data_IF_866769975608
#
_entry.id   IF_866769975608
#
_cell.length_a   1.000
_cell.length_b   1.000
_cell.length_c   1.000
_cell.angle_alpha   90.00
_cell.angle_beta   90.00
_cell.angle_gamma   90.00
#
_symmetry.space_group_name_H-M   'P 1'
#
loop_
_entity.id
_entity.type
_entity.pdbx_description
1 polymer ?
#
# COMPACT_ATOMS: atom_id res chain seq x y z
N UNK A 1 -0.96 17.13 21.70
CA UNK A 1 -1.12 18.76 20.67
C UNK A 1 -1.91 18.70 19.93
N UNK A 2 -2.08 20.45 19.90
CA UNK A 2 -3.58 20.71 19.63
C UNK A 2 -3.53 20.90 17.62
N UNK A 3 -4.09 20.83 16.56
CA UNK A 3 -4.21 21.41 15.56
C UNK A 3 -3.76 20.86 14.96
N UNK A 4 -3.26 19.37 14.56
CA UNK A 4 -2.75 18.50 13.77
C UNK A 4 -3.71 17.61 13.02
N UNK A 5 -3.83 17.78 11.46
CA UNK A 5 -4.90 17.40 10.91
C UNK A 5 -4.85 15.45 10.79
N UNK A 6 -5.66 14.64 10.98
CA UNK A 6 -5.59 13.55 10.96
C UNK A 6 -5.71 12.35 12.11
N UNK A 7 -5.64 13.24 13.84
CA UNK A 7 -5.97 12.55 14.46
C UNK A 7 -7.09 12.78 15.04
N UNK A 8 -7.94 11.72 15.47
CA UNK A 8 -9.11 12.06 16.49
C UNK A 8 -8.78 12.39 18.46
N UNK A 9 -9.76 13.62 18.20
CA UNK A 9 -9.77 14.31 19.97
C UNK A 9 -10.62 13.26 20.50
N UNK A 10 -11.61 12.52 19.99
CA UNK A 10 -12.65 11.54 20.82
C UNK A 10 -12.00 10.08 20.79
N UNK A 11 -12.66 9.38 22.18
CA UNK A 11 -11.90 8.15 22.22
C UNK A 11 -13.36 7.28 21.79
N UNK A 12 -13.00 6.34 21.19
CA UNK A 12 -13.67 5.13 20.51
C UNK A 12 -14.03 3.94 21.33
N UNK A 13 -15.34 3.85 21.75
CA UNK A 13 -16.04 3.08 23.13
C UNK A 13 -15.21 1.44 22.76
N UNK A 14 -15.14 0.95 20.95
CA UNK A 14 -14.90 -0.40 20.74
C UNK A 14 -13.19 -0.71 20.88
N UNK A 15 -12.46 0.64 20.48
CA UNK A 15 -11.03 0.47 21.10
C UNK A 15 -10.86 0.34 22.56
N UNK A 16 -11.25 0.96 22.98
CA UNK A 16 -10.85 1.08 25.04
C UNK A 16 -11.51 -0.45 25.09
N UNK A 17 -12.88 -1.10 24.66
CA UNK A 17 -12.97 -2.53 24.55
C UNK A 17 -12.01 -3.70 24.29
N UNK A 18 -11.68 -3.24 23.20
CA UNK A 18 -10.50 -4.18 22.73
C UNK A 18 -9.25 -3.97 23.77
N UNK A 19 -8.86 -2.91 23.86
CA UNK A 19 -7.64 -2.79 24.79
C UNK A 19 -8.04 -3.19 26.26
N UNK A 20 -9.27 -3.58 26.69
CA UNK A 20 -9.59 -3.81 28.04
C UNK A 20 -9.20 -5.76 27.89
N UNK A 21 -9.63 -5.82 26.81
CA UNK A 21 -9.85 -7.72 26.28
C UNK A 21 -8.57 -7.94 26.15
N UNK A 22 -7.32 -7.13 25.63
CA UNK A 22 -6.36 -7.45 25.53
C UNK A 22 -5.49 -7.05 26.85
N UNK A 23 -5.85 -6.29 28.00
CA UNK A 23 -5.13 -6.45 28.80
C UNK A 23 -5.07 -7.73 30.30
N UNK A 24 -6.40 -7.96 30.08
CA UNK A 24 -7.17 -9.34 31.13
C UNK A 24 -6.70 -10.11 30.32
N UNK A 25 -6.52 -10.85 28.68
CA UNK A 25 -6.33 -11.92 28.69
C UNK A 25 -4.72 -12.04 28.36
N UNK A 26 -3.97 -10.65 28.88
CA UNK A 26 -2.53 -11.13 29.16
C UNK A 26 -1.72 -10.98 30.54
N UNK A 27 -3.12 -10.41 31.67
CA UNK A 27 -2.74 -10.63 32.86
C UNK A 27 -3.26 -12.38 33.46
N UNK A 28 -4.05 -12.76 32.52
CA UNK A 28 -4.19 -14.49 33.15
C UNK A 28 -3.17 -15.24 31.56
N UNK A 29 -2.67 -15.02 30.86
CA UNK A 29 -1.53 -15.68 30.68
C UNK A 29 -0.29 -15.45 30.10
N UNK A 30 0.10 -14.56 31.30
CA UNK A 30 1.47 -13.71 31.00
C UNK A 30 1.48 -12.91 29.68
N UNK A 31 0.76 -12.53 28.98
CA UNK A 31 1.35 -11.77 27.57
C UNK A 31 1.39 -12.68 26.57
N UNK A 32 0.90 -14.31 26.48
CA UNK A 32 0.64 -14.87 25.28
C UNK A 32 -0.76 -15.39 24.78
N UNK A 33 -1.44 -14.90 24.89
CA UNK A 33 -2.91 -15.09 24.61
C UNK A 33 -3.79 -14.50 23.73
N UNK A 34 -3.00 -13.46 23.02
CA UNK A 34 -3.30 -12.03 21.58
C UNK A 34 -2.64 -12.37 20.76
N UNK A 35 -2.74 -12.69 19.33
CA UNK A 35 -2.25 -13.05 18.29
C UNK A 35 -3.00 -12.00 16.60
N UNK A 36 -2.48 -11.00 16.76
CA UNK A 36 -3.46 -10.38 15.44
C UNK A 36 -2.66 -10.82 14.05
N UNK A 37 -3.52 -11.12 13.52
CA UNK A 37 -3.24 -11.69 11.71
C UNK A 37 -4.24 -10.68 10.95
N UNK A 38 -3.51 -9.92 10.21
CA UNK A 38 -3.19 -8.86 8.95
C UNK A 38 -2.43 -8.63 7.78
N UNK A 39 -3.32 -8.60 6.57
CA UNK A 39 -2.22 -8.49 5.16
C UNK A 39 -1.59 -7.16 5.23
N UNK A 40 -2.43 -6.11 6.11
CA UNK A 40 -1.85 -5.06 6.14
C UNK A 40 -2.23 -4.13 7.53
N UNK A 41 -1.08 -4.54 8.38
CA UNK A 41 -1.31 -4.27 9.62
C UNK A 41 -1.25 -2.58 9.84
N UNK A 42 -0.95 -1.79 9.03
CA UNK A 42 -1.53 -0.53 8.53
C UNK A 42 -2.30 -0.60 7.56
N UNK A 43 -3.00 0.67 7.90
CA UNK A 43 -4.46 0.54 6.74
C UNK A 43 -4.43 2.61 6.59
N UNK A 44 -4.37 2.91 7.31
CA UNK A 44 -4.55 4.39 7.28
C UNK A 44 -3.87 5.49 8.02
N UNK A 45 -3.93 5.24 9.48
CA UNK A 45 -2.40 6.42 9.92
C UNK A 45 -1.87 5.55 10.70
N UNK A 46 -0.80 6.75 11.23
CA UNK A 46 0.04 6.28 12.64
C UNK A 46 -0.08 6.21 13.41
N UNK A 47 -1.58 6.79 14.03
CA UNK A 47 -2.10 6.14 15.38
C UNK A 47 -2.89 4.77 15.12
N UNK A 48 -2.96 4.05 14.06
CA UNK A 48 -3.13 2.57 14.05
C UNK A 48 -1.78 1.65 14.67
N UNK A 49 -0.75 2.21 13.88
CA UNK A 49 0.80 1.67 14.99
C UNK A 49 0.11 2.07 16.29
N UNK A 50 0.90 3.01 16.63
CA UNK A 50 0.69 3.28 18.26
C UNK A 50 -0.53 2.25 19.14
N UNK A 51 -1.74 2.19 18.42
CA UNK A 51 -3.06 1.62 19.41
C UNK A 51 -2.41 0.07 19.49
N UNK A 52 -1.74 -0.54 17.73
CA UNK A 52 -1.72 -1.97 17.71
C UNK A 52 -0.29 -2.30 19.08
N UNK A 53 0.67 -1.15 18.79
CA UNK A 53 1.60 -1.57 19.85
C UNK A 53 0.98 -1.49 21.69
N UNK A 54 -0.02 -0.60 21.72
CA UNK A 54 -0.82 -0.51 23.13
C UNK A 54 -1.75 -1.68 23.68
N UNK A 55 -1.91 -2.34 22.52
CA UNK A 55 -2.60 -3.70 22.34
C UNK A 55 -1.64 -5.18 22.90
N UNK A 56 -0.78 -5.23 22.09
CA UNK A 56 0.01 -6.55 22.16
C UNK A 56 1.31 -5.79 23.20
N UNK A 57 1.60 -5.07 22.98
CA UNK A 57 3.17 -4.88 23.78
C UNK A 57 2.99 -3.33 24.82
N UNK A 58 1.83 -3.26 25.59
CA UNK A 58 1.68 -2.30 26.60
C UNK A 58 2.75 -2.06 27.95
N UNK A 59 3.14 -3.26 27.93
CA UNK A 59 4.49 -3.20 28.96
C UNK A 59 5.58 -2.23 28.93
N UNK A 60 5.77 -3.05 27.46
CA UNK A 60 7.46 -2.27 26.98
C UNK A 60 6.93 -0.42 26.62
N UNK A 61 5.63 -0.04 26.27
CA UNK A 61 5.52 1.50 26.37
C UNK A 61 5.29 1.38 27.37
N UNK A 62 4.81 0.86 28.72
CA UNK A 62 5.05 1.07 30.10
C UNK A 62 6.44 1.57 30.58
N UNK A 63 7.19 1.01 30.48
CA UNK A 63 8.92 0.97 30.49
C UNK A 63 9.23 2.19 30.15
N UNK A 64 9.54 2.62 29.04
CA UNK A 64 9.66 3.63 28.40
C UNK A 64 8.94 5.04 28.59
N UNK A 65 7.92 4.68 28.92
CA UNK A 65 7.25 6.12 29.29
C UNK A 65 5.96 6.66 28.55
N UNK A 66 6.18 5.29 27.21
CA UNK A 66 5.66 6.18 25.77
C UNK A 66 3.63 5.59 25.99
N UNK A 67 3.01 5.16 26.84
CA UNK A 67 1.89 4.90 27.37
C UNK A 67 0.40 6.25 27.02
N UNK A 68 1.04 7.24 26.51
CA UNK A 68 0.07 8.28 26.05
C UNK A 68 0.84 8.55 24.37
N UNK A 69 -0.67 8.86 23.65
CA UNK A 69 0.12 9.10 22.61
C UNK A 69 0.63 10.25 22.28
N UNK A 70 0.40 11.20 22.73
CA UNK A 70 1.71 12.48 23.07
C UNK A 70 3.15 12.52 23.33
N UNK A 71 3.12 11.36 24.18
CA UNK A 71 4.61 11.34 24.24
C UNK A 71 5.07 10.35 23.43
N UNK A 72 4.46 9.30 22.92
CA UNK A 72 4.84 8.47 22.04
C UNK A 72 5.04 9.09 20.44
N UNK A 73 4.13 10.44 19.92
CA UNK A 73 4.12 10.96 18.86
C UNK A 73 5.48 11.99 18.86
N UNK A 74 5.92 12.41 20.35
CA UNK A 74 6.98 13.60 20.03
C UNK A 74 8.18 13.07 19.71
N UNK A 75 7.98 11.61 20.33
CA UNK A 75 10.03 11.10 20.22
C UNK A 75 9.88 11.05 18.61
N UNK A 76 8.48 9.83 18.02
CA UNK A 76 8.86 9.20 16.65
C UNK A 76 8.02 9.92 15.46
N UNK A 77 6.74 10.83 16.18
CA UNK A 77 6.60 12.07 14.87
C UNK A 77 6.55 13.36 14.27
N UNK A 78 7.27 13.44 13.41
CA UNK A 78 7.69 14.87 12.70
C UNK A 78 6.55 15.57 12.22
N UNK A 79 6.08 16.54 12.29
CA UNK A 79 5.45 17.65 11.57
C UNK A 79 5.52 18.08 10.30
N UNK A 80 5.38 18.14 9.18
CA UNK A 80 5.74 18.69 8.12
C UNK A 80 4.64 19.85 7.40
N UNK A 81 4.90 21.22 6.92
CA UNK A 81 4.13 21.72 6.26
C UNK A 81 3.84 21.57 4.81
N UNK A 82 3.08 20.85 4.22
CA UNK A 82 2.79 21.01 2.80
C UNK A 82 2.10 21.44 1.71
N UNK A 83 1.93 22.49 0.71
CA UNK A 83 0.67 22.52 -0.02
C UNK A 83 0.03 21.21 -0.71
N UNK A 84 -1.06 21.34 -0.55
CA UNK A 84 -2.06 20.39 -0.84
C UNK A 84 -3.10 20.52 -1.39
N UNK A 85 -4.03 20.33 -2.38
CA UNK A 85 -5.31 20.56 -3.20
C UNK A 85 -6.02 20.52 -2.05
N UNK A 86 -7.04 21.60 -2.14
CA UNK A 86 -7.75 21.46 -1.43
C UNK A 86 -8.79 20.73 -1.81
N UNK A 87 -9.90 20.49 -0.49
CA UNK A 87 -10.99 19.51 -1.11
C UNK A 87 -11.93 19.53 -1.99
N UNK A 88 -12.16 21.08 -2.75
CA UNK A 88 -12.72 21.74 -3.41
C UNK A 88 -12.41 21.36 -4.46
N UNK A 89 -10.79 21.06 -4.65
CA UNK A 89 -10.35 20.77 -6.06
C UNK A 89 -9.96 21.88 -7.04
N UNK A 90 -10.31 22.95 -7.17
CA UNK A 90 -9.84 24.26 -7.49
C UNK A 90 -9.13 25.47 -6.76
N UNK A 91 -8.53 24.75 -5.56
CA UNK A 91 -7.16 25.23 -5.09
C UNK A 91 -6.16 24.29 -4.14
N UNK A 92 -5.17 25.67 -4.02
CA UNK A 92 -4.02 24.75 -2.84
C UNK A 92 -3.96 25.17 -1.68
N UNK A 93 -3.91 25.15 -0.37
CA UNK A 93 -3.53 25.17 0.67
C UNK A 93 -2.75 24.22 1.82
N UNK A 94 -1.87 25.08 2.40
CA UNK A 94 -0.64 24.49 3.15
C UNK A 94 -1.65 23.96 4.59
N UNK A 95 -0.94 22.65 4.49
CA UNK A 95 -1.45 22.06 5.74
C UNK A 95 -0.43 21.36 6.74
N UNK A 96 -0.29 21.58 7.70
CA UNK A 96 0.71 20.71 8.75
C UNK A 96 -0.18 19.53 8.94
N UNK A 97 0.90 18.08 8.97
CA UNK A 97 0.56 16.54 8.86
C UNK A 97 1.15 16.17 9.43
N UNK A 98 1.44 15.22 10.46
CA UNK A 98 1.97 13.97 10.67
C UNK A 98 3.01 13.68 9.24
N UNK A 99 4.19 13.55 8.98
CA UNK A 99 4.28 13.38 7.48
C UNK A 99 5.29 11.98 7.64
N UNK A 100 5.96 12.22 8.63
CA UNK A 100 7.62 11.38 8.88
C UNK A 100 7.53 11.13 9.93
N UNK A 101 8.59 9.84 9.91
CA UNK A 101 8.96 9.41 11.75
C UNK A 101 10.50 10.02 11.62
N UNK A 102 10.52 10.46 12.90
CA UNK A 102 12.24 10.74 13.24
C UNK A 102 12.71 9.51 14.21
N UNK A 103 13.60 9.23 14.21
CA UNK A 103 14.28 7.96 15.12
C UNK A 103 13.36 6.36 14.61
N UNK A 104 13.35 6.63 13.25
CA UNK A 104 12.30 5.05 12.82
C UNK A 104 13.25 4.01 12.99
N UNK A 105 14.41 3.87 13.03
CA UNK A 105 14.97 2.45 13.64
C UNK A 105 14.67 1.95 15.06
N UNK A 106 14.67 3.10 15.84
CA UNK A 106 14.28 2.93 17.39
C UNK A 106 13.17 2.09 17.58
N UNK A 107 11.75 2.98 16.45
CA UNK A 107 10.41 2.77 16.33
C UNK A 107 10.37 1.11 15.98
N UNK A 108 10.97 1.12 15.15
CA UNK A 108 10.84 -0.52 13.89
C UNK A 108 11.45 -1.69 15.07
N UNK A 109 12.95 -1.32 15.55
CA UNK A 109 13.08 -2.29 16.34
C UNK A 109 12.09 -2.93 17.92
N UNK A 110 11.54 -1.68 18.45
CA UNK A 110 10.20 -1.78 19.28
C UNK A 110 9.21 -2.73 18.49
N UNK A 111 8.60 -1.99 17.51
CA UNK A 111 7.69 -2.90 16.87
C UNK A 111 7.64 -4.12 16.92
N UNK A 112 9.33 -4.28 15.88
CA UNK A 112 9.73 -5.87 15.93
C UNK A 112 9.34 -6.84 16.75
N UNK A 113 9.38 -6.28 18.26
CA UNK A 113 9.30 -7.20 19.47
C UNK A 113 7.66 -7.80 19.51
N UNK A 114 6.78 -7.37 18.94
CA UNK A 114 5.78 -8.51 18.69
C UNK A 114 4.81 -8.44 17.43
N UNK A 115 5.48 -8.00 16.30
CA UNK A 115 5.16 -7.50 14.95
C UNK A 115 5.88 -8.66 14.05
N UNK A 116 5.97 -9.62 13.35
CA UNK A 116 6.91 -10.30 11.93
C UNK A 116 5.97 -10.11 11.11
N UNK A 117 6.67 -9.14 10.34
CA UNK A 117 6.27 -8.51 8.97
C UNK A 117 7.06 -9.56 7.91
N UNK A 118 6.44 -9.86 6.82
CA UNK A 118 7.02 -10.69 5.45
C UNK A 118 6.16 -9.50 4.39
N UNK A 119 7.30 -9.41 3.49
CA UNK A 119 6.92 -8.47 2.55
C UNK A 119 7.37 -8.63 1.33
N UNK A 120 6.20 -8.82 -0.01
CA UNK A 120 6.72 -9.61 -1.10
C UNK A 120 7.47 -9.84 -1.74
N UNK A 121 8.64 -8.67 -1.27
CA UNK A 121 9.92 -8.50 -1.93
C UNK A 121 11.02 -9.17 -1.29
N UNK A 122 10.53 -10.11 0.49
CA UNK A 122 11.06 -10.72 1.37
C UNK A 122 10.61 -12.11 0.45
N UNK A 123 9.80 -12.77 -0.27
CA UNK A 123 9.24 -13.91 0.11
C UNK A 123 9.21 -14.44 -1.79
N UNK A 124 10.05 -13.52 -2.75
CA UNK A 124 9.77 -13.66 -3.98
C UNK A 124 9.08 -14.94 -4.70
N UNK A 125 7.63 -14.62 -4.44
CA UNK A 125 6.94 -15.40 -4.73
C UNK A 125 6.63 -15.38 -6.10
N UNK A 126 6.39 -16.46 -6.75
CA UNK A 126 6.01 -16.50 -8.24
C UNK A 126 4.45 -16.05 -8.24
N UNK A 127 5.28 -14.70 -8.87
CA UNK A 127 3.74 -13.72 -9.35
C UNK A 127 3.51 -13.22 -10.56
N UNK A 128 2.92 -12.98 -11.12
CA UNK A 128 2.80 -12.57 -12.23
C UNK A 128 3.26 -10.87 -12.69
N UNK A 129 4.04 -10.70 -13.58
CA UNK A 129 4.36 -9.21 -13.50
C UNK A 129 3.39 -7.94 -14.07
N UNK A 130 2.75 -7.44 -12.77
CA UNK A 130 2.25 -6.11 -13.52
C UNK A 130 2.41 -5.12 -13.68
N UNK A 131 1.58 -4.65 -15.13
CA UNK A 131 1.48 -3.22 -15.18
C UNK A 131 0.39 -2.52 -15.16
N UNK A 132 0.98 -1.59 -14.47
CA UNK A 132 0.31 -0.20 -14.04
C UNK A 132 -0.11 1.00 -15.20
N UNK A 133 -1.63 1.05 -15.81
CA UNK A 133 -1.64 1.84 -16.63
C UNK A 133 -2.66 2.87 -16.14
N UNK A 134 -2.59 4.05 -15.90
CA UNK A 134 -3.89 4.95 -16.01
C UNK A 134 -4.21 5.42 -17.18
N UNK A 135 -5.72 5.46 -17.47
CA UNK A 135 -6.90 5.76 -18.25
C UNK A 135 -7.16 7.08 -17.58
N UNK A 136 -7.00 8.40 -18.46
CA UNK A 136 -7.36 9.76 -18.19
C UNK A 136 -8.16 10.10 -19.09
N UNK A 137 -9.31 10.48 -18.66
CA UNK A 137 -10.78 10.99 -19.78
C UNK A 137 -10.19 12.69 -19.40
N UNK A 138 -10.89 13.57 -20.13
CA UNK A 138 -11.00 14.56 -20.02
C UNK A 138 -12.89 14.84 -19.46
N UNK A 139 -12.69 15.64 -18.69
CA UNK A 139 -14.60 16.08 -18.41
C UNK A 139 -15.17 16.47 -19.02
N UNK A 140 -16.43 16.11 -19.22
CA UNK A 140 -17.47 16.66 -19.96
C UNK A 140 -17.87 18.37 -19.74
N UNK A 141 -18.08 19.01 -20.74
CA UNK A 141 -18.63 20.50 -20.28
C UNK A 141 -20.03 20.88 -19.15
N UNK A 142 -20.94 19.69 -19.11
CA UNK A 142 -21.67 19.25 -18.04
C UNK A 142 -20.73 19.09 -16.68
N UNK A 143 -19.82 18.32 -16.51
CA UNK A 143 -19.12 18.09 -15.40
C UNK A 143 -18.21 18.91 -15.27
N UNK A 144 -17.37 19.53 -15.76
CA UNK A 144 -16.76 20.83 -15.18
C UNK A 144 -17.83 21.86 -14.73
N UNK A 145 -19.04 21.96 -15.49
CA UNK A 145 -19.70 22.95 -15.09
C UNK A 145 -20.18 22.27 -13.01
N UNK A 146 -20.75 21.36 -13.25
CA UNK A 146 -21.02 20.53 -12.13
C UNK A 146 -19.82 20.67 -11.09
N UNK A 147 -18.28 20.50 -11.01
CA UNK A 147 -17.26 20.68 -9.93
C UNK A 147 -17.05 22.10 -9.69
N UNK A 148 -17.47 22.97 -10.83
CA UNK A 148 -17.71 24.15 -10.47
C UNK A 148 -18.64 24.61 -9.68
N UNK A 149 -19.99 24.58 -9.53
CA UNK A 149 -20.75 24.68 -8.78
C UNK A 149 -20.50 23.73 -7.44
N UNK A 150 -19.84 22.42 -7.17
CA UNK A 150 -19.48 22.15 -5.94
C UNK A 150 -18.59 23.09 -5.04
N UNK A 151 -17.73 24.14 -5.82
CA UNK A 151 -16.14 24.59 -5.24
C UNK A 151 -17.41 25.80 -4.80
N UNK A 152 -18.47 26.40 -5.19
CA UNK A 152 -19.24 27.07 -4.41
C UNK A 152 -19.80 26.80 -3.51
N UNK A 153 -20.47 25.72 -3.11
CA UNK A 153 -21.01 25.22 -2.32
C UNK A 153 -20.22 25.11 -1.31
N UNK A 154 -19.00 24.19 -1.55
CA UNK A 154 -17.97 24.60 -0.61
C UNK A 154 -17.60 25.95 0.53
N UNK A 155 -16.97 26.74 -0.69
CA UNK A 155 -17.20 28.15 -0.24
C UNK A 155 -18.21 28.37 0.70
N UNK A 156 -19.38 28.27 0.72
CA UNK A 156 -20.52 28.49 1.49
C UNK A 156 -20.53 28.68 3.11
N UNK A 157 -20.32 26.70 2.29
CA UNK A 157 -19.81 25.81 3.89
C UNK A 157 -18.91 26.34 4.66
N UNK A 158 -17.81 27.01 3.78
CA UNK A 158 -16.53 26.79 4.85
C UNK A 158 -16.58 28.76 5.78
N UNK A 159 -17.52 29.58 5.05
CA UNK A 159 -18.34 30.89 5.34
C UNK A 159 -18.79 30.53 6.49
N UNK A 160 -19.95 29.49 6.62
CA UNK A 160 -20.67 29.67 7.37
C UNK A 160 -22.01 30.01 7.12
N UNK A 161 -22.33 30.26 5.82
CA UNK A 161 -23.01 31.14 5.43
C UNK A 161 -24.57 30.14 5.32
N UNK A 162 -23.94 28.71 5.32
CA UNK A 162 -24.81 27.48 5.57
C UNK A 162 -24.64 26.51 6.04
N UNK A 163 -25.99 25.94 6.87
CA UNK A 163 -26.40 25.11 8.22
C UNK A 163 -25.76 23.94 8.12
N UNK A 164 -24.80 23.12 8.42
CA UNK A 164 -23.86 21.95 8.19
C UNK A 164 -25.13 20.71 7.96
N UNK A 165 -26.63 20.56 8.34
CA UNK A 165 -27.16 19.96 8.45
C UNK A 165 -27.89 19.93 7.20
N UNK A 166 -28.13 21.10 6.39
CA UNK A 166 -28.19 21.30 5.06
C UNK A 166 -27.45 20.67 4.05
N UNK A 167 -26.20 21.50 3.98
CA UNK A 167 -24.81 20.72 3.26
C UNK A 167 -23.50 21.11 3.98
N UNK A 168 -22.48 20.13 3.72
CA UNK A 168 -21.40 20.12 4.49
C UNK A 168 -20.62 19.35 3.35
N UNK A 169 -18.93 19.75 3.88
CA UNK A 169 -18.08 19.04 3.17
C UNK A 169 -18.30 17.50 3.28
N UNK A 170 -19.01 16.82 3.47
CA UNK A 170 -18.91 15.34 3.55
C UNK A 170 -20.11 14.88 2.47
N UNK A 171 -21.20 15.63 2.24
CA UNK A 171 -22.25 15.73 1.29
C UNK A 171 -21.46 16.15 -0.11
N UNK A 172 -20.74 17.49 -0.35
CA UNK A 172 -20.20 17.80 -1.45
C UNK A 172 -18.80 16.85 -1.99
N UNK A 173 -18.36 16.43 -1.06
CA UNK A 173 -16.99 15.43 -1.02
C UNK A 173 -17.39 14.08 -1.77
N UNK A 174 -18.51 13.46 -1.40
CA UNK A 174 -19.59 12.35 -2.01
C UNK A 174 -20.31 12.61 -3.07
N UNK A 175 -20.64 13.78 -3.08
CA UNK A 175 -21.26 14.39 -4.78
C UNK A 175 -19.58 14.60 -5.86
N UNK A 176 -18.98 14.97 -5.41
CA UNK A 176 -17.38 14.93 -6.25
C UNK A 176 -17.00 14.13 -6.67
N UNK A 177 -16.87 13.09 -5.66
CA UNK A 177 -16.96 11.24 -5.87
C UNK A 177 -17.52 11.00 -7.40
N UNK A 178 -19.16 10.96 -6.81
CA UNK A 178 -20.53 10.85 -8.19
C UNK A 178 -19.49 11.25 -9.36
N UNK A 179 -19.80 12.65 -9.58
CA UNK A 179 -19.06 12.84 -10.22
C UNK A 179 -17.84 12.85 -11.49
N UNK A 180 -17.25 12.54 -10.84
CA UNK A 180 -15.55 11.95 -11.23
C UNK A 180 -15.89 10.78 -11.57
N UNK A 181 -17.22 9.98 -11.10
CA UNK A 181 -17.31 8.66 -11.65
C UNK A 181 -18.31 8.58 -13.03
N UNK A 182 -19.03 9.43 -12.66
CA UNK A 182 -20.47 9.35 -13.99
C UNK A 182 -21.01 10.42 -13.72
N UNK A 183 -21.43 11.72 -14.51
CA UNK A 183 -22.62 12.86 -14.15
C UNK A 183 -24.16 11.75 -13.53
N UNK A 184 -24.16 11.25 -14.58
CA UNK A 184 -25.47 10.48 -14.63
C UNK A 184 -26.10 9.82 -13.14
N UNK A 185 -25.21 9.90 -11.96
CA UNK A 185 -24.81 9.71 -10.49
C UNK A 185 -25.09 10.52 -9.96
N UNK A 186 -25.58 12.01 -10.74
CA UNK A 186 -26.24 12.78 -10.19
C UNK A 186 -27.98 13.08 -10.25
N UNK A 187 -27.32 13.21 -11.69
CA UNK A 187 -28.88 13.25 -12.79
C UNK A 187 -29.28 12.20 -13.70
N UNK A 188 -29.83 11.25 -13.39
CA UNK A 188 -29.89 10.26 -14.55
C UNK A 188 -30.66 10.68 -15.74
N UNK A 189 -31.07 11.59 -16.50
CA UNK A 189 -31.74 12.22 -17.36
C UNK A 189 -30.33 12.92 -18.23
N UNK A 190 -29.19 12.89 -17.51
CA UNK A 190 -27.91 13.45 -18.46
C UNK A 190 -27.52 12.48 -19.85
N UNK A 191 -27.24 12.99 -20.59
CA UNK A 191 -26.84 11.91 -21.48
C UNK A 191 -25.20 11.30 -21.51
N UNK A 192 -25.11 10.36 -21.71
CA UNK A 192 -23.56 9.34 -21.83
C UNK A 192 -22.72 10.03 -22.62
N UNK A 193 -22.02 10.61 -22.17
CA UNK A 193 -20.47 10.79 -22.92
C UNK A 193 -20.11 10.34 -23.44
N UNK A 194 -19.45 9.71 -24.68
CA UNK A 194 -18.99 8.76 -25.39
C UNK A 194 -17.01 8.73 -24.63
N UNK A 195 -16.61 9.84 -24.32
CA UNK A 195 -15.38 9.81 -24.03
C UNK A 195 -15.63 10.05 -22.16
N UNK A 196 -16.44 9.32 -21.70
CA UNK A 196 -16.73 9.41 -19.94
C UNK A 196 -16.05 8.14 -19.27
N UNK A 197 -15.65 8.33 -18.29
CA UNK A 197 -14.65 7.30 -17.63
C UNK A 197 -15.08 5.59 -18.06
N UNK A 198 -17.01 5.82 -17.61
CA UNK A 198 -17.35 4.12 -17.99
C UNK A 198 -16.96 3.67 -19.22
N UNK A 199 -17.10 4.31 -20.38
CA UNK A 199 -16.89 4.23 -21.84
C UNK A 199 -15.59 3.89 -22.32
N UNK A 200 -14.39 4.28 -21.37
CA UNK A 200 -13.25 3.97 -21.49
C UNK A 200 -12.85 3.09 -21.45
N UNK A 201 -13.68 2.52 -20.02
CA UNK A 201 -13.30 1.38 -19.29
C UNK A 201 -14.17 0.30 -20.41
N UNK A 202 -15.47 0.20 -20.52
CA UNK A 202 -16.24 -0.40 -21.34
C UNK A 202 -14.86 -0.92 -22.76
N UNK A 203 -14.29 0.21 -23.36
CA UNK A 203 -13.76 -0.29 -24.52
C UNK A 203 -12.45 -1.06 -24.47
N UNK A 204 -11.48 -0.55 -23.23
CA UNK A 204 -10.58 -1.34 -22.91
C UNK A 204 -10.81 -3.07 -22.39
N UNK A 205 -11.95 -3.17 -21.67
CA UNK A 205 -12.76 -4.46 -21.38
C UNK A 205 -13.25 -4.96 -22.70
N UNK A 206 -13.64 -4.46 -22.93
CA UNK A 206 -13.60 -5.34 -24.72
C UNK A 206 -12.75 -5.35 -25.94
N UNK A 207 -11.40 -4.83 -25.67
CA UNK A 207 -10.22 -4.74 -26.29
C UNK A 207 -9.44 -6.34 -26.19
N UNK A 208 -9.50 -6.49 -24.14
CA UNK A 208 -8.90 -7.41 -24.02
C UNK A 208 -9.65 -8.69 -24.09
N UNK A 209 -11.16 -8.31 -23.77
CA UNK A 209 -12.14 -9.74 -23.96
C UNK A 209 -12.16 -10.33 -25.43
N UNK A 210 -11.76 -9.49 -26.64
CA UNK A 210 -11.55 -9.86 -27.97
C UNK A 210 -9.89 -10.09 -28.51
N UNK A 211 -9.12 -9.54 -27.37
CA UNK A 211 -7.69 -10.22 -28.11
C UNK A 211 -7.37 -11.72 -27.07
N UNK A 212 -7.90 -11.78 -25.74
CA UNK A 212 -7.91 -12.78 -25.40
C UNK A 212 -9.17 -14.19 -25.37
N UNK A 213 -10.24 -13.94 -26.16
CA UNK A 213 -11.00 -14.63 -26.63
C UNK A 213 -10.98 -16.26 -26.86
N UNK A 214 -9.53 -16.65 -27.47
CA UNK A 214 -9.02 -18.18 -27.70
C UNK A 214 -8.91 -18.88 -26.16
N UNK A 215 -8.19 -17.89 -25.48
CA UNK A 215 -7.57 -18.52 -23.92
C UNK A 215 -8.65 -18.35 -23.13
N UNK A 216 -9.66 -18.03 -23.36
CA UNK A 216 -11.19 -17.04 -22.02
C UNK A 216 -10.28 -16.41 -21.11
N UNK A 217 -9.53 -15.79 -21.23
CA UNK A 217 -9.26 -15.07 -19.67
C UNK A 217 -9.89 -13.82 -19.20
N UNK A 218 -9.96 -13.75 -17.85
CA UNK A 218 -11.25 -13.03 -17.24
C UNK A 218 -10.83 -11.52 -17.16
N UNK A 219 -11.67 -10.81 -16.28
CA UNK A 219 -11.22 -9.63 -16.03
C UNK A 219 -11.87 -8.94 -14.60
N UNK A 220 -11.36 -8.04 -13.66
CA UNK A 220 -12.23 -7.99 -12.74
C UNK A 220 -12.47 -6.04 -12.67
N UNK A 221 -14.01 -5.75 -12.26
CA UNK A 221 -13.84 -4.23 -12.83
C UNK A 221 -14.37 -3.87 -11.10
N UNK A 222 -13.84 -2.90 -10.35
CA UNK A 222 -13.90 -2.76 -9.06
C UNK A 222 -14.68 -1.09 -9.15
N UNK A 223 -16.01 -1.16 -8.44
CA UNK A 223 -16.87 0.34 -8.30
C UNK A 223 -17.02 0.10 -7.31
N UNK A 224 -16.79 0.96 -6.08
CA UNK A 224 -17.66 0.91 -4.81
C UNK A 224 -18.98 1.67 -4.65
N UNK A 225 -18.96 3.13 -5.33
CA UNK A 225 -20.01 3.85 -5.23
C UNK A 225 -21.67 3.83 -5.49
N UNK A 226 -21.66 3.03 -6.85
CA UNK A 226 -22.53 2.68 -7.50
C UNK A 226 -23.01 1.42 -7.94
N UNK A 227 -22.94 0.76 -6.55
CA UNK A 227 -23.84 -0.60 -6.27
C UNK A 227 -25.37 -0.77 -6.58
N UNK A 228 -25.75 -1.73 -7.46
CA UNK A 228 -26.98 -1.93 -7.96
C UNK A 228 -28.07 -2.15 -6.44
N UNK A 229 -29.10 -1.31 -6.74
CA UNK A 229 -30.11 -1.09 -5.31
C UNK A 229 -31.21 -1.84 -5.42
N UNK A 230 -31.79 -1.90 -6.78
CA UNK A 230 -32.90 -2.45 -7.29
C UNK A 230 -34.30 -1.54 -7.61
N UNK A 231 -34.04 -0.22 -7.41
CA UNK A 231 -34.83 0.64 -7.36
C UNK A 231 -35.21 1.30 -8.78
N UNK A 232 -34.70 0.98 -9.98
CA UNK A 232 -34.93 1.29 -11.09
C UNK A 232 -33.84 2.69 -11.59
N UNK A 233 -32.82 3.29 -10.11
CA UNK A 233 -31.99 4.38 -10.11
C UNK A 233 -30.80 3.79 -11.14
N UNK A 234 -30.11 4.80 -11.68
CA UNK A 234 -29.04 4.91 -12.35
C UNK A 234 -27.92 4.07 -11.97
N UNK A 235 -27.35 2.83 -12.30
CA UNK A 235 -26.36 2.63 -11.65
C UNK A 235 -24.95 2.25 -12.71
N UNK A 236 -23.85 2.30 -12.06
CA UNK A 236 -22.43 2.57 -13.29
C UNK A 236 -22.31 0.75 -13.85
N UNK A 237 -23.00 -0.67 -12.61
CA UNK A 237 -22.92 -2.03 -13.29
C UNK A 237 -23.92 -2.20 -14.13
N UNK A 238 -25.20 -1.64 -14.36
CA UNK A 238 -26.42 -1.86 -15.56
C UNK A 238 -25.73 -1.16 -16.38
N UNK A 239 -25.36 0.24 -16.44
CA UNK A 239 -24.77 0.79 -18.00
C UNK A 239 -23.20 0.09 -18.38
N UNK A 240 -22.46 -0.59 -17.52
CA UNK A 240 -22.15 -1.51 -17.83
C UNK A 240 -22.13 -2.91 -18.77
N UNK A 241 -23.08 -3.39 -17.90
CA UNK A 241 -23.52 -5.02 -18.64
C UNK A 241 -24.56 -4.31 -19.79
N UNK A 242 -25.06 -3.34 -19.73
CA UNK A 242 -25.68 -3.07 -21.56
C UNK A 242 -25.09 -2.66 -22.11
N UNK A 243 -23.63 -1.66 -22.30
CA UNK A 243 -23.24 -1.28 -23.08
C UNK A 243 -22.18 -2.90 -23.83
N UNK A 244 -21.84 -3.73 -22.71
CA UNK A 244 -20.74 -4.76 -23.40
C UNK A 244 -21.64 -5.77 -23.49
N UNK A 245 -22.88 -5.87 -23.23
CA UNK A 245 -24.25 -6.58 -24.13
C UNK A 245 -24.39 -6.44 -25.79
N UNK A 246 -25.01 -4.55 -25.85
CA UNK A 246 -24.73 -3.89 -27.24
C UNK A 246 -23.18 -4.74 -28.16
N UNK A 247 -22.22 -4.47 -27.42
CA UNK A 247 -20.91 -4.79 -27.92
C UNK A 247 -20.80 -6.25 -28.34
N UNK A 248 -21.95 -6.71 -28.35
CA UNK A 248 -22.00 -8.21 -28.68
C UNK A 248 -21.04 -9.45 -27.63
N UNK A 249 -21.28 -8.90 -26.18
CA UNK A 249 -20.71 -9.86 -25.51
C UNK A 249 -21.47 -10.49 -24.75
N UNK A 250 -21.53 -11.93 -24.68
CA UNK A 250 -22.52 -12.95 -23.88
C UNK A 250 -22.98 -12.83 -22.78
N UNK A 251 -24.01 -12.59 -22.56
CA UNK A 251 -24.71 -12.15 -21.14
C UNK A 251 -24.40 -13.53 -19.79
N UNK A 252 -23.95 -14.62 -20.20
CA UNK A 252 -23.72 -15.77 -19.16
C UNK A 252 -22.36 -15.46 -19.04
N UNK A 253 -21.16 -14.30 -19.40
CA UNK A 253 -20.02 -13.96 -19.50
C UNK A 253 -20.07 -12.80 -18.52
N UNK A 254 -20.66 -12.20 -18.35
CA UNK A 254 -20.64 -11.15 -17.65
C UNK A 254 -21.75 -11.36 -15.82
N UNK A 255 -20.99 -11.10 -14.63
CA UNK A 255 -21.77 -11.52 -13.94
C UNK A 255 -21.35 -10.32 -12.89
N UNK A 256 -21.94 -10.19 -11.79
CA UNK A 256 -21.98 -9.08 -10.27
C UNK A 256 -21.90 -9.99 -9.23
N UNK A 257 -20.78 -9.73 -8.54
CA UNK A 257 -20.45 -10.23 -7.01
C UNK A 257 -21.97 -9.80 -6.25
N UNK A 258 -22.67 -8.71 -6.33
CA UNK A 258 -23.68 -8.57 -5.39
C UNK A 258 -25.14 -9.70 -5.78
N UNK A 259 -25.22 -10.22 -6.89
CA UNK A 259 -26.11 -11.55 -7.24
C UNK A 259 -25.50 -13.07 -6.28
N UNK A 260 -24.37 -13.12 -5.90
CA UNK A 260 -23.68 -14.21 -5.11
C UNK A 260 -24.19 -13.42 -3.48
N UNK A 261 -25.20 -13.90 -3.20
CA UNK A 261 -25.63 -13.35 -1.80
C UNK A 261 -25.34 -14.76 -0.66
N UNK A 262 -25.00 -15.84 -0.95
CA UNK A 262 -24.75 -17.10 0.07
C UNK A 262 -23.13 -17.23 -0.68
N UNK A 263 -22.44 -17.64 0.47
CA UNK A 263 -21.05 -18.41 0.14
C UNK A 263 -20.82 -19.47 -0.66
N UNK A 264 -21.90 -20.56 -0.94
CA UNK A 264 -22.14 -21.71 -1.82
C UNK A 264 -22.35 -20.97 -3.23
N UNK A 265 -23.32 -19.40 -3.81
CA UNK A 265 -23.07 -18.86 -4.49
C UNK A 265 -21.68 -18.38 -5.08
N UNK A 266 -21.17 -17.78 -4.10
CA UNK A 266 -19.94 -17.09 -4.63
C UNK A 266 -18.73 -18.07 -5.12
N UNK A 267 -18.96 -18.90 -4.05
CA UNK A 267 -17.98 -20.02 -4.76
C UNK A 267 -18.22 -20.72 -5.76
N UNK A 268 -19.23 -21.22 -6.35
CA UNK A 268 -19.81 -21.21 -7.41
C UNK A 268 -19.09 -20.26 -8.50
N UNK A 269 -19.39 -18.97 -8.57
CA UNK A 269 -19.37 -17.75 -9.38
C UNK A 269 -17.84 -17.66 -9.88
N UNK A 270 -17.02 -17.82 -8.58
CA UNK A 270 -15.53 -17.84 -8.12
C UNK A 270 -15.21 -19.19 -9.20
N UNK A 271 -15.65 -20.03 -9.08
CA UNK A 271 -15.19 -21.39 -10.12
C UNK A 271 -15.38 -20.98 -11.57
N UNK A 272 -16.79 -20.59 -11.41
CA UNK A 272 -17.41 -19.86 -13.77
C UNK A 272 -16.19 -18.93 -13.76
N UNK A 273 -15.65 -17.71 -12.77
CA UNK A 273 -14.52 -17.16 -13.35
C UNK A 273 -13.24 -17.67 -13.52
N UNK A 274 -12.39 -18.56 -12.60
CA UNK A 274 -11.67 -19.83 -12.95
C UNK A 274 -11.73 -20.03 -13.96
N UNK A 275 -13.06 -20.86 -14.26
CA UNK A 275 -13.19 -21.93 -15.88
C UNK A 275 -12.99 -20.97 -17.16
N UNK A 276 -13.11 -19.91 -17.14
CA UNK A 276 -13.15 -18.44 -18.35
C UNK A 276 -15.00 -18.52 -18.31
N UNK A 277 -15.77 -19.22 -17.84
CA UNK A 277 -17.44 -19.36 -18.11
C UNK A 277 -17.69 -18.02 -17.89
N UNK A 278 -17.32 -17.08 -17.15
CA UNK A 278 -17.67 -15.53 -16.25
C UNK A 278 -16.59 -14.94 -17.08
N UNK A 279 -16.08 -13.93 -17.91
CA UNK A 279 -15.15 -13.57 -18.23
C UNK A 279 -15.40 -11.81 -17.84
N UNK A 280 -16.55 -11.75 -17.68
CA UNK A 280 -16.40 -9.73 -16.71
C UNK A 280 -17.18 -10.26 -15.44
N UNK A 281 -16.31 -9.97 -14.50
CA UNK A 281 -16.71 -9.73 -12.99
C UNK A 281 -16.66 -8.49 -12.25
N UNK A 282 -17.55 -7.80 -12.05
CA UNK A 282 -18.08 -6.68 -11.37
C UNK A 282 -18.25 -6.69 -10.07
N UNK A 283 -17.48 -5.51 -9.43
CA UNK A 283 -18.04 -5.58 -7.42
C UNK A 283 -17.15 -4.97 -6.65
N UNK A 284 -17.93 -4.62 -5.70
CA UNK A 284 -16.85 -3.53 -4.53
C UNK A 284 -16.00 -4.26 -3.89
N UNK A 285 -14.70 -3.37 -3.25
CA UNK A 285 -14.33 -3.56 -2.73
C UNK A 285 -14.46 -4.35 -1.31
N UNK A 286 -15.71 -3.99 -0.80
CA UNK A 286 -16.51 -4.62 0.89
C UNK A 286 -16.88 -6.31 0.05
N UNK A 287 -16.90 -6.33 -1.04
CA UNK A 287 -17.81 -7.85 -1.54
C UNK A 287 -16.11 -8.44 -2.02
N UNK A 288 -15.43 -7.67 -2.87
CA UNK A 288 -14.42 -8.92 -3.53
C UNK A 288 -13.25 -8.15 -2.60
N UNK A 289 -13.29 -7.54 -1.86
CA UNK A 289 -11.51 -6.88 -1.46
C UNK A 289 -11.13 -7.97 -0.33
N UNK A 290 -11.53 -9.14 0.17
CA UNK A 290 -11.32 -10.26 0.44
C UNK A 290 -12.30 -11.56 0.41
N UNK A 291 -11.38 -12.76 0.84
CA UNK A 291 -11.83 -13.69 0.12
C UNK A 291 -11.76 -14.68 -1.01
N UNK A 292 -11.90 -13.48 -1.97
CA UNK A 292 -12.04 -14.00 -3.71
C UNK A 292 -10.57 -14.25 -3.98
N UNK A 293 -11.17 -15.57 -5.02
CA UNK A 293 -10.10 -16.20 -5.44
C UNK A 293 -10.50 -17.20 -6.95
N UNK A 294 -9.91 -16.10 -8.04
CA UNK A 294 -10.41 -16.18 -9.10
C UNK A 294 -9.37 -16.05 -9.96
N UNK A 295 -7.77 -16.01 -9.87
CA UNK A 295 -6.89 -15.09 -10.00
C UNK A 295 -6.39 -16.11 -11.54
N UNK A 296 -7.04 -17.51 -11.58
CA UNK A 296 -6.33 -18.21 -12.54
C UNK A 296 -5.82 -18.01 -13.81
N UNK A 297 -7.14 -16.88 -14.31
CA UNK A 297 -7.26 -16.67 -16.13
C UNK A 297 -7.37 -15.19 -15.84
N UNK A 298 -7.35 -14.57 -14.95
CA UNK A 298 -7.61 -13.11 -14.37
C UNK A 298 -6.47 -12.29 -15.23
N UNK A 299 -6.49 -11.54 -16.60
CA UNK A 299 -5.09 -10.94 -16.73
C UNK A 299 -5.40 -9.09 -17.04
N UNK A 300 -6.58 -8.84 -16.54
CA UNK A 300 -6.73 -7.22 -16.57
C UNK A 300 -8.14 -7.00 -15.18
N UNK A 301 -7.54 -6.12 -14.40
CA UNK A 301 -8.01 -5.40 -13.15
C UNK A 301 -8.52 -3.72 -13.48
N UNK A 302 -10.13 -3.74 -13.44
CA UNK A 302 -9.87 -2.14 -13.72
C UNK A 302 -10.62 -1.16 -12.52
N UNK A 303 -9.78 -0.64 -11.82
CA UNK A 303 -10.40 0.31 -10.86
C UNK A 303 -11.21 1.79 -11.32
N UNK A 304 -12.88 1.73 -11.70
CA UNK A 304 -13.46 3.07 -12.08
C UNK A 304 -13.24 4.03 -10.52
N UNK A 305 -13.39 3.41 -9.57
CA UNK A 305 -13.51 4.45 -8.39
C UNK A 305 -12.43 4.20 -7.25
N UNK A 306 -11.93 4.86 -6.47
CA UNK A 306 -11.10 4.61 -5.58
C UNK A 306 -10.90 4.63 -3.94
N UNK A 307 -11.53 4.38 -3.20
CA UNK A 307 -11.20 4.14 -1.89
C UNK A 307 -10.72 5.21 -0.92
N UNK A 308 -10.91 5.38 0.23
CA UNK A 308 -10.14 6.34 1.11
C UNK A 308 -8.86 5.73 1.85
N UNK A 309 -8.58 4.38 1.82
CA UNK A 309 -7.45 4.11 2.41
C UNK A 309 -7.03 2.51 1.39
N UNK A 310 -5.15 3.42 1.49
CA UNK A 310 -4.47 2.42 0.40
C UNK A 310 -4.74 1.07 0.63
N UNK A 311 -5.28 0.56 2.01
CA UNK A 311 -5.39 -1.21 2.02
C UNK A 311 -6.09 -1.85 1.25
N UNK A 312 -7.16 -0.76 0.76
CA UNK A 312 -8.38 -1.55 -0.07
C UNK A 312 -7.64 -1.48 -1.52
N UNK A 313 -6.38 -0.75 -1.76
CA UNK A 313 -5.98 -1.01 -3.18
C UNK A 313 -5.31 -2.40 -3.41
N UNK A 314 -4.45 -2.10 -2.20
CA UNK A 314 -3.41 -3.59 -1.97
C UNK A 314 -4.13 -4.74 -1.89
N UNK A 315 -5.15 -4.12 -1.42
CA UNK A 315 -6.06 -5.87 -1.18
C UNK A 315 -6.79 -5.96 -2.61
N UNK A 316 -7.42 -4.71 -3.06
CA UNK A 316 -8.13 -5.25 -5.07
C UNK A 316 -6.65 -5.78 -5.85
N UNK A 317 -5.22 -5.04 -5.78
CA UNK A 317 -4.60 -5.58 -6.73
C UNK A 317 -3.78 -6.84 -6.58
N UNK A 318 -4.00 -7.40 -4.98
CA UNK A 318 -3.53 -8.72 -4.34
C UNK A 318 -4.73 -10.12 -5.18
N UNK A 319 -5.75 -9.33 -5.31
CA UNK A 319 -6.64 -10.45 -6.29
C UNK A 319 -5.94 -10.89 -7.74
N UNK A 320 -5.10 -10.17 -8.39
CA UNK A 320 -4.45 -10.51 -9.75
C UNK A 320 -3.19 -10.80 -9.94
N UNK A 321 -2.53 -10.21 -8.72
CA UNK A 321 -0.64 -10.15 -8.85
C UNK A 321 -0.99 -11.19 -7.54
N UNK A 322 -0.91 -12.54 -8.08
CA UNK A 322 -0.86 -13.29 -6.89
C UNK A 322 -0.77 -14.81 -7.35
N UNK A 323 -0.22 -15.63 -6.83
CA UNK A 323 0.30 -16.85 -7.30
C UNK A 323 -0.93 -18.09 -7.91
N UNK A 324 -0.75 -18.74 -8.60
CA UNK A 324 -1.60 -19.30 -9.32
C UNK A 324 -2.55 -18.85 -10.35
N UNK A 325 -1.83 -17.89 -10.29
CA UNK A 325 -2.31 -17.08 -11.74
C UNK A 325 -1.36 -17.85 -13.13
N UNK A 326 -1.92 -18.12 -14.54
CA UNK A 326 -1.81 -18.67 -15.21
C UNK A 326 -0.59 -17.56 -16.13
N UNK A 327 -1.03 -16.72 -16.49
CA UNK A 327 -1.10 -15.43 -17.13
C UNK A 327 0.90 -15.11 -16.52
N UNK A 328 1.52 -14.57 -17.56
CA UNK A 328 2.96 -13.95 -17.26
C UNK A 328 2.73 -12.71 -16.58
N UNK A 329 2.25 -11.95 -17.38
CA UNK A 329 2.23 -10.56 -17.44
C UNK A 329 0.71 -9.86 -17.21
N UNK A 330 0.36 -8.64 -16.50
CA UNK A 330 -1.51 -8.69 -15.88
C UNK A 330 -1.11 -7.33 -16.00
N UNK A 331 -2.91 -6.69 -16.12
CA UNK A 331 -2.83 -5.28 -16.01
C UNK A 331 -3.58 -4.65 -15.29
N UNK A 332 -3.25 -3.53 -14.45
CA UNK A 332 -3.87 -3.19 -13.70
C UNK A 332 -4.71 -1.82 -14.35
N UNK A 333 -5.37 -1.10 -14.44
CA UNK A 333 -6.10 -0.05 -15.14
C UNK A 333 -6.83 0.64 -14.12
N UNK A 334 -6.41 1.86 -13.75
CA UNK A 334 -6.74 2.95 -12.96
C UNK A 334 -7.47 4.33 -14.22
N UNK A 335 -8.37 3.94 -13.60
CA UNK A 335 -9.64 4.82 -14.74
C UNK A 335 -9.64 6.24 -13.76
N UNK A 336 -9.07 7.50 -14.32
CA UNK A 336 -9.30 8.80 -13.49
C UNK A 336 -9.92 10.33 -14.46
N UNK A 337 -10.55 11.09 -14.37
CA UNK A 337 -11.13 12.19 -14.97
C UNK A 337 -10.53 13.23 -14.56
N UNK A 338 -9.54 14.08 -15.47
CA UNK A 338 -9.08 15.28 -15.00
C UNK A 338 -9.93 16.36 -14.56
N UNK A 339 -9.25 17.53 -13.68
CA UNK A 339 -10.11 18.17 -13.20
C UNK A 339 -11.13 18.25 -12.08
N UNK A 340 -11.16 16.48 -11.92
CA UNK A 340 -12.16 16.36 -11.17
C UNK A 340 -11.98 15.63 -9.10
N UNK A 341 -12.51 15.19 -8.61
CA UNK A 341 -12.52 14.93 -7.67
C UNK A 341 -10.91 13.96 -7.38
N UNK A 342 -11.52 13.06 -8.28
CA UNK A 342 -10.22 12.41 -8.29
C UNK A 342 -8.70 12.65 -8.03
N UNK A 343 -8.34 13.85 -8.13
CA UNK A 343 -7.10 14.36 -7.79
C UNK A 343 -6.82 14.36 -6.04
N UNK A 344 -8.19 14.55 -5.89
CA UNK A 344 -8.32 14.93 -3.96
C UNK A 344 -8.35 13.26 -3.40
N UNK A 345 -8.63 12.76 -4.19
CA UNK A 345 -8.80 11.21 -3.73
C UNK A 345 -7.18 10.81 -3.90
N UNK A 346 -6.70 10.43 -4.96
CA UNK A 346 -5.07 10.53 -5.25
C UNK A 346 -4.10 10.69 -4.35
N UNK A 347 -3.90 12.08 -3.99
CA UNK A 347 -3.42 12.74 -2.96
C UNK A 347 -4.02 12.38 -1.81
N UNK A 348 -4.97 11.98 -1.02
CA UNK A 348 -5.17 11.57 -0.16
C UNK A 348 -4.97 10.07 0.14
N UNK A 349 -4.60 9.00 -0.99
CA UNK A 349 -3.90 7.47 -0.73
C UNK A 349 -2.70 7.97 -0.91
N UNK A 350 -2.16 8.92 -1.43
CA UNK A 350 -0.31 9.01 -1.43
C UNK A 350 0.00 9.34 -0.51
N UNK A 351 -0.68 10.38 0.09
CA UNK A 351 -0.32 10.69 1.59
C UNK A 351 -0.59 9.70 2.80
N UNK A 352 -1.22 8.81 2.79
CA UNK A 352 -1.47 7.84 3.78
C UNK A 352 -0.41 6.48 3.41
N UNK A 353 -0.25 6.11 1.88
CA UNK A 353 0.59 5.10 1.69
C UNK A 353 2.04 5.36 2.11
N UNK A 354 2.81 6.85 1.31
CA UNK A 354 4.40 7.28 2.15
C UNK A 354 4.49 7.07 3.63
N UNK A 355 3.55 7.02 3.90
CA UNK A 355 3.82 6.95 5.81
C UNK A 355 3.98 5.50 5.81
N UNK A 356 2.86 4.67 5.05
CA UNK A 356 2.88 3.16 5.79
C UNK A 356 4.04 2.38 5.09
N UNK A 357 4.41 2.95 3.54
CA UNK A 357 5.89 2.50 3.17
C UNK A 357 7.11 2.69 4.19
N UNK A 358 7.07 4.10 4.50
CA UNK A 358 8.24 4.16 6.13
C UNK A 358 8.55 3.16 7.22
N UNK A 359 7.47 2.38 7.22
CA UNK A 359 7.05 1.48 8.13
C UNK A 359 7.64 -0.35 7.59
N UNK A 360 6.72 -0.09 6.15
CA UNK A 360 6.88 -1.46 5.76
C UNK A 360 8.07 -1.39 4.76
N UNK A 361 9.41 -1.36 5.08
CA UNK A 361 10.14 -1.57 4.16
C UNK A 361 10.47 -3.12 4.68
N UNK A 362 11.80 -3.48 3.90
CA UNK A 362 12.84 -4.26 4.41
C UNK A 362 14.37 -3.62 4.50
N UNK A 363 14.19 -2.53 3.99
CA UNK A 363 15.64 -2.23 3.71
C UNK A 363 16.03 -1.70 5.40
N UNK A 364 17.26 -1.40 5.70
CA UNK A 364 18.12 -0.98 7.01
C UNK A 364 17.31 0.12 7.02
N UNK A 365 16.30 1.24 7.97
CA UNK A 365 15.55 2.36 8.00
C UNK A 365 16.91 3.16 8.43
N UNK A 366 17.02 4.38 7.63
CA UNK A 366 17.68 5.53 7.77
C UNK A 366 17.12 6.73 9.24
N UNK A 367 17.80 7.11 9.40
CA UNK A 367 17.01 7.90 10.94
C UNK A 367 15.83 9.30 10.51
N UNK A 368 16.27 9.30 9.26
CA UNK A 368 14.94 10.21 8.57
C UNK A 368 14.42 9.03 7.43
N UNK A 369 13.53 8.79 6.66
CA UNK A 369 13.31 7.67 6.03
C UNK A 369 12.27 8.44 4.83
N UNK A 370 12.71 9.17 3.73
CA UNK A 370 11.85 9.15 2.61
C UNK A 370 11.88 8.24 1.58
N UNK A 371 11.64 7.18 2.03
CA UNK A 371 11.74 5.74 1.03
C UNK A 371 10.34 6.20 0.12
N UNK A 372 10.57 6.16 -1.14
CA UNK A 372 9.56 6.31 -2.15
C UNK A 372 9.13 4.70 -2.98
N UNK A 373 8.19 4.54 -1.99
CA UNK A 373 7.26 3.17 -2.37
C UNK A 373 7.07 3.74 -4.04
N UNK A 374 6.34 2.09 -4.84
CA UNK A 374 6.07 2.03 -5.87
C UNK A 374 4.81 2.57 -6.32
N UNK A 375 4.05 1.96 -5.16
CA UNK A 375 2.59 2.55 -5.15
C UNK A 375 2.45 4.26 -4.99
N UNK A 376 2.91 4.88 -3.91
CA UNK A 376 2.71 6.23 -3.49
C UNK A 376 3.37 6.86 -4.52
N UNK A 377 4.71 6.51 -5.63
CA UNK A 377 4.70 6.95 -7.05
C UNK A 377 3.78 7.08 -7.67
N UNK A 378 3.13 5.76 -8.25
CA UNK A 378 1.83 5.74 -8.67
C UNK A 378 0.64 6.52 -8.62
N UNK A 379 0.29 6.91 -7.32
CA UNK A 379 -0.48 7.81 -6.62
C UNK A 379 -0.36 9.51 -7.15
N UNK A 380 0.98 9.26 -7.06
CA UNK A 380 1.70 11.03 -6.90
C UNK A 380 1.33 11.09 -8.88
N UNK A 381 2.01 10.70 -9.81
CA UNK A 381 1.56 10.12 -11.07
C UNK A 381 0.03 10.17 -11.27
N UNK A 382 -0.54 9.78 -10.95
CA UNK A 382 -2.22 9.74 -10.80
C UNK A 382 -2.75 11.35 -10.96
N UNK A 383 -2.41 11.20 -9.25
CA UNK A 383 -2.63 12.48 -9.09
C UNK A 383 -2.20 13.91 -9.76
N UNK A 384 -0.50 14.15 -10.25
CA UNK A 384 -0.51 14.79 -11.57
C UNK A 384 -0.93 14.94 -13.04
N UNK A 385 -1.04 13.68 -13.19
CA UNK A 385 -2.45 13.44 -14.52
C UNK A 385 -4.23 13.87 -14.16
N UNK A 386 -4.77 13.77 -12.97
CA UNK A 386 -5.69 14.74 -12.61
C UNK A 386 -5.86 15.90 -12.98
N UNK A 387 -4.49 16.81 -11.89
CA UNK A 387 -4.61 17.99 -11.99
C UNK A 387 -4.62 18.93 -13.55
N UNK A 388 -4.06 18.45 -14.18
CA UNK A 388 -4.05 18.71 -15.84
C UNK A 388 -2.81 20.09 -16.27
N UNK A 389 -2.02 20.46 -14.83
CA UNK A 389 -1.98 21.05 -15.38
C UNK A 389 0.27 20.67 -15.81
N UNK A 390 0.86 20.87 -16.65
CA UNK A 390 1.91 20.37 -17.32
C UNK A 390 2.95 20.79 -15.88
N UNK A 391 2.68 21.99 -15.69
CA UNK A 391 3.98 22.23 -14.68
C UNK A 391 3.89 21.65 -13.35
N UNK A 392 3.15 21.08 -13.05
CA UNK A 392 2.65 20.12 -11.61
C UNK A 392 3.64 18.77 -12.31
N UNK A 393 3.21 18.24 -13.28
CA UNK A 393 4.03 16.84 -14.08
C UNK A 393 5.38 17.35 -13.59
N UNK A 394 5.93 18.12 -14.27
CA UNK A 394 7.01 18.39 -14.28
C UNK A 394 7.62 18.70 -13.16
N UNK A 395 7.42 19.19 -12.20
CA UNK A 395 7.57 19.78 -10.32
C UNK A 395 7.60 18.09 -9.71
N UNK A 396 6.71 17.25 -10.64
CA UNK A 396 6.31 15.77 -9.93
C UNK A 396 7.83 15.14 -10.10
N UNK A 397 7.80 15.08 -11.71
CA UNK A 397 8.87 14.10 -12.12
C UNK A 397 10.39 15.06 -11.72
N UNK A 398 10.42 15.78 -11.40
CA UNK A 398 11.78 16.65 -11.02
C UNK A 398 11.93 16.11 -9.50
N UNK A 399 10.98 15.95 -8.79
CA UNK A 399 10.92 15.89 -7.20
C UNK A 399 11.38 14.41 -7.36
N UNK A 400 11.23 13.14 -8.30
CA UNK A 400 11.28 11.88 -8.17
C UNK A 400 12.65 11.70 -8.59
N UNK A 401 12.91 12.60 -9.54
CA UNK A 401 14.14 12.11 -9.64
C UNK A 401 15.25 12.49 -8.63
N UNK A 402 14.53 14.26 -8.04
CA UNK A 402 15.90 14.71 -6.73
C UNK A 402 15.64 13.53 -5.75
N UNK A 403 14.76 12.79 -5.83
CA UNK A 403 14.76 11.65 -4.47
C UNK A 403 15.32 9.95 -4.59
N UNK A 404 14.95 10.08 -5.88
CA UNK A 404 16.02 8.64 -6.33
C UNK A 404 17.40 9.42 -6.67
N UNK A 405 17.78 10.47 -6.60
CA UNK A 405 19.48 10.93 -6.88
C UNK A 405 20.10 10.93 -5.23
N UNK A 406 18.97 11.24 -3.97
CA UNK A 406 19.47 11.19 -3.14
C UNK A 406 19.73 9.94 -2.30
N UNK A 407 18.98 8.77 -2.53
CA UNK A 407 19.02 7.22 -2.08
C UNK A 407 20.84 6.70 -2.73
N UNK A 408 20.50 7.56 -4.35
CA UNK A 408 21.58 6.46 -4.65
C UNK A 408 23.05 7.20 -4.17
N UNK A 409 22.90 8.84 -3.89
CA UNK A 409 23.85 9.55 -2.96
C UNK A 409 23.89 9.02 -1.82
N UNK A 410 23.49 8.65 -0.85
CA UNK A 410 23.33 8.01 0.09
C UNK A 410 23.96 6.60 0.47
N UNK A 411 23.64 5.79 -0.50
CA UNK A 411 24.25 4.34 -0.84
C UNK A 411 25.41 4.69 -1.75
N UNK A 412 25.88 5.95 -2.08
CA UNK A 412 27.49 6.00 -2.38
C UNK A 412 27.92 6.05 -1.10
N UNK A 413 27.60 7.24 -0.07
CA UNK A 413 28.45 7.55 0.56
C UNK A 413 28.51 6.48 1.84
N UNK A 414 27.34 5.50 1.82
CA UNK A 414 27.54 4.61 2.86
C UNK A 414 28.72 3.47 2.53
N UNK A 415 28.37 3.02 1.04
CA UNK A 415 29.64 2.48 0.64
C UNK A 415 30.98 2.83 0.68
N UNK A 416 31.11 3.84 0.48
CA UNK A 416 32.42 4.84 0.91
C UNK A 416 33.13 4.68 2.07
N UNK A 417 32.05 5.03 3.10
CA UNK A 417 32.38 4.94 4.65
C UNK A 417 32.75 3.45 5.00
N UNK A 418 31.93 2.36 4.60
CA UNK A 418 31.87 1.10 4.55
C UNK A 418 33.56 0.84 4.18
N UNK A 419 34.04 1.15 2.80
CA UNK A 419 34.92 0.92 2.66
C UNK A 419 36.31 1.28 2.87
N UNK A 420 36.04 2.57 3.43
CA UNK A 420 37.05 3.35 4.01
C UNK A 420 37.34 2.96 6.10
N UNK A 421 36.10 1.82 6.51
CA UNK A 421 36.44 1.49 7.30
C UNK A 421 37.56 -0.17 7.42
N UNK A 422 36.49 -0.74 5.97
CA UNK A 422 37.48 -1.89 6.11
C UNK A 422 38.59 -1.68 5.13
N UNK A 423 39.00 -0.31 5.25
CA UNK A 423 40.99 -0.44 4.45
C UNK A 423 41.43 0.39 5.68
N UNK A 424 40.88 0.61 6.80
CA UNK A 424 41.76 1.48 8.11
C UNK A 424 41.70 0.74 8.89
N UNK A 425 40.56 0.05 9.31
CA UNK A 425 40.23 -1.03 10.80
C UNK A 425 40.64 -2.49 10.05
N UNK A 426 39.88 -3.18 9.44
CA UNK A 426 39.32 -4.46 9.34
C UNK A 426 40.40 -4.75 8.67
N UNK A 427 41.11 -4.52 7.61
CA UNK A 427 42.06 -5.09 6.62
C UNK A 427 43.40 -5.21 7.39
N UNK A 428 43.83 -3.93 8.17
CA UNK A 428 44.82 -3.94 8.81
C UNK A 428 44.87 -5.28 10.25
N UNK A 429 44.10 -5.02 10.82
CA UNK A 429 43.65 -6.27 12.19
C UNK A 429 43.38 -7.66 11.62
N UNK A 430 43.08 -7.94 9.92
CA UNK A 430 42.70 -9.49 9.94
C UNK A 430 44.76 -9.52 9.18
N UNK A 431 45.26 -8.88 8.33
CA UNK A 431 46.62 -8.55 8.20
C UNK A 431 47.40 -9.21 9.18
N UNK A 432 47.61 -8.49 10.32
CA UNK A 432 48.00 -8.39 11.54
C UNK A 432 47.69 -9.95 12.28
N UNK A 433 46.54 -10.60 12.43
CA UNK A 433 46.12 -11.71 12.65
C UNK A 433 46.99 -12.82 11.71
N UNK A 434 46.32 -12.51 10.88
CA UNK A 434 47.17 -13.85 9.52
C UNK A 434 48.93 -13.95 9.57
N UNK A 435 49.54 -12.89 9.87
CA UNK A 435 51.01 -12.52 10.07
C UNK A 435 51.09 -13.41 11.20
N UNK A 436 50.11 -13.15 12.54
CA UNK A 436 51.16 -13.86 13.70
C UNK A 436 50.14 -15.36 13.54
N UNK A 437 49.65 -15.60 13.00
CA UNK A 437 49.01 -17.17 12.69
C UNK A 437 50.16 -17.76 11.55
N UNK A 438 50.51 -17.19 10.70
CA UNK A 438 51.78 -17.61 9.45
C UNK A 438 52.99 -18.10 10.65
N UNK A 439 53.38 -16.89 11.66
CA UNK A 439 54.66 -16.94 12.64
C UNK A 439 54.54 -18.43 13.28
N UNK A 440 53.17 -18.06 14.25
CA UNK A 440 52.98 -19.45 14.59
C UNK A 440 53.15 -20.89 14.16
N UNK A 441 52.77 -21.21 13.09
CA UNK A 441 52.69 -22.24 12.25
C UNK A 441 53.96 -22.96 11.40
N UNK A 442 54.66 -21.61 11.17
CA UNK A 442 56.15 -21.60 11.12
C UNK A 442 56.61 -22.55 12.34
N UNK A 443 56.65 -21.61 13.12
CA UNK A 443 57.62 -21.72 14.57
C UNK A 443 56.91 -23.64 15.07
N UNK A 444 55.48 -24.22 14.57
CA UNK A 444 55.33 -25.48 14.80
C UNK A 444 55.72 -26.43 13.51
N UNK A 445 56.14 -26.12 12.15
CA UNK A 445 56.26 -26.74 11.34
C UNK A 445 58.15 -26.96 11.62
N UNK A 446 58.67 -26.15 12.30
CA UNK A 446 60.23 -26.18 12.95
C UNK A 446 60.51 -26.84 13.97
N UNK A 447 59.54 -27.24 14.47
CA UNK A 447 59.25 -27.95 15.80
C UNK A 447 58.93 -29.38 15.40
N UNK A 448 57.97 -29.77 14.53
CA UNK A 448 57.76 -30.69 14.00
C UNK A 448 58.98 -31.23 13.04
N UNK A 449 59.92 -30.58 12.80
CA UNK A 449 60.80 -30.88 11.89
C UNK A 449 61.85 -31.67 12.51
N UNK A 450 61.89 -30.59 13.60
CA UNK A 450 62.85 -31.03 14.68
C UNK A 450 63.17 -32.24 15.58
N UNK A 451 61.31 -32.77 15.86
CA UNK A 451 60.69 -33.91 16.49
C UNK A 451 60.35 -34.41 15.54
N UNK A 452 60.89 -35.42 14.70
CA UNK A 452 60.22 -36.22 13.43
C UNK A 452 59.76 -37.70 14.46
N UNK A 453 58.59 -37.56 14.26
CA UNK A 453 57.36 -38.58 14.66
C UNK A 453 57.49 -39.35 13.74
N UNK A 454 57.43 -40.85 14.28
CA UNK A 454 57.45 -42.07 13.21
C UNK A 454 55.84 -42.33 13.30
N UNK A 455 55.53 -42.59 11.39
CA UNK A 455 54.30 -42.64 11.56
C UNK A 455 53.34 -43.76 11.79
N UNK A 456 53.76 -44.39 12.47
CA UNK A 456 53.55 -45.89 12.34
C UNK A 456 53.51 -46.56 14.20
N UNK A 457 54.22 -45.62 14.78
CA UNK A 457 54.61 -45.86 16.18
C UNK A 457 54.05 -44.76 17.42
N UNK A 458 53.40 -45.49 18.38
CA UNK A 458 52.86 -43.52 19.15
C UNK A 458 54.54 -43.24 19.95
N UNK A 459 54.81 -42.00 19.77
CA UNK A 459 56.04 -41.43 20.30
C UNK A 459 56.09 -40.76 21.37
N UNK A 460 56.29 -41.50 22.55
CA UNK A 460 56.09 -41.17 23.67
C UNK A 460 56.05 -39.84 24.46
N UNK A 461 55.38 -39.40 25.17
CA UNK A 461 55.10 -38.41 25.90
C UNK A 461 55.55 -37.82 27.10
N UNK A 462 56.23 -36.80 27.84
CA UNK A 462 56.13 -36.68 29.11
C UNK A 462 55.39 -35.75 29.46
N UNK A 463 54.18 -36.13 30.49
CA UNK A 463 53.66 -35.30 31.08
C UNK A 463 53.73 -35.03 32.64
N UNK A 464 54.22 -34.05 33.37
CA UNK A 464 54.29 -33.52 34.62
C UNK A 464 55.21 -34.85 35.05
N UNK A 465 56.32 -34.93 34.73
CA UNK A 465 57.62 -35.88 34.85
C UNK A 465 57.43 -37.71 34.74
N UNK A 466 56.09 -37.68 34.22
CA UNK A 466 55.58 -39.22 33.66
C UNK A 466 56.14 -39.09 32.61
N UNK A 467 56.78 -40.60 31.83
CA UNK A 467 57.61 -40.74 30.74
C UNK A 467 56.27 -41.87 30.39
N UNK A 468 55.69 -41.58 29.68
CA UNK A 468 54.29 -42.43 28.89
C UNK A 468 54.64 -42.81 27.27
N UNK A 469 55.30 -44.10 27.16
CA UNK A 469 56.77 -44.37 25.28
C UNK A 469 55.05 -45.23 24.93
#
# INVERSE_FOLDING_TARGET
MRNVAGLSTSEAQKSSDMFGKCRYLDEITGGRGVIFASGTPLSNSMTEMYTLMRYLQYNTLQQKGLTHFDAWASTFGETTTAIELAPEGTGYRARTRFAKFFNLPELMAMFKEAADIKTSDQLNLPVPQAKFETVVVKPSEIQQDMVQALSERAAEVHSGSVDPSVDNMLKITSDGRKIGLDQRLMNSALPDDPNSKLNACVNNVLRIWNDTKEQKLTQLIFCDMSTPKGDGSFNVYDDIRTKLLNAGVPEQEIEFIHNADTENKKAELFSKVRSGQVRVLLGSTAKMGAGTNVQTLLVAVHHLDVGWRPSDMTQRNGRIIRQGNQNKQVYVYNYVTESTFDAYLYQTLENKQKFISQIMTSKSPMRSCDDIDEQALSYAEIKALCAGDPRIREKMDLDVQVAKLKVLRGDFQNQKYRLEDKLLKTFPEEIQKQKTRIAALQQDSQIAAAHPQDKENFCGMTIKGMVYD
#
